data_IF_052851879635
#
_entry.id   IF_052851879635
#
_cell.length_a   1.000
_cell.length_b   1.000
_cell.length_c   1.000
_cell.angle_alpha   90.00
_cell.angle_beta   90.00
_cell.angle_gamma   90.00
#
_symmetry.space_group_name_H-M   'P 1'
#
loop_
_entity.id
_entity.type
_entity.pdbx_description
1 polymer ?
#
# COMPACT_ATOMS: atom_id res chain seq x y z
N UNK A 1 8.17 -26.43 -37.92
CA UNK A 1 9.27 -25.50 -37.94
C UNK A 1 9.07 -24.84 -36.72
N UNK A 2 10.14 -24.38 -36.52
CA UNK A 2 10.51 -23.55 -34.94
C UNK A 2 10.35 -22.00 -35.03
N UNK A 3 9.06 -21.79 -34.07
CA UNK A 3 8.23 -20.46 -34.52
C UNK A 3 8.96 -19.90 -33.72
N UNK A 4 9.78 -19.82 -32.59
CA UNK A 4 9.86 -18.92 -31.25
C UNK A 4 11.69 -18.96 -31.43
N UNK A 5 12.17 -19.10 -32.84
CA UNK A 5 13.64 -18.94 -32.78
C UNK A 5 14.21 -17.38 -33.23
N UNK A 6 15.31 -16.82 -32.34
CA UNK A 6 15.65 -15.60 -32.81
C UNK A 6 16.68 -14.96 -33.84
N UNK A 7 16.62 -16.28 -34.78
CA UNK A 7 17.31 -16.54 -36.04
C UNK A 7 16.69 -14.83 -37.21
N UNK A 8 15.61 -14.22 -37.12
CA UNK A 8 15.18 -13.46 -37.71
C UNK A 8 14.39 -12.15 -37.55
N UNK A 9 14.53 -10.82 -37.80
CA UNK A 9 13.87 -9.95 -37.34
C UNK A 9 11.90 -9.95 -36.71
N UNK A 10 11.97 -10.78 -38.08
CA UNK A 10 10.40 -11.20 -37.69
C UNK A 10 9.58 -12.21 -36.50
N UNK A 11 10.69 -12.94 -36.61
CA UNK A 11 10.42 -13.89 -35.48
C UNK A 11 10.87 -13.60 -33.87
N UNK A 12 11.99 -12.67 -33.65
CA UNK A 12 12.14 -11.50 -32.51
C UNK A 12 10.71 -10.79 -31.92
N UNK A 13 10.08 -10.41 -33.07
CA UNK A 13 8.89 -9.58 -32.95
C UNK A 13 7.83 -10.10 -32.58
N UNK A 14 7.32 -11.10 -32.99
CA UNK A 14 6.50 -12.23 -32.76
C UNK A 14 6.67 -12.43 -30.90
N UNK A 15 7.38 -13.25 -30.98
CA UNK A 15 7.88 -13.49 -29.42
C UNK A 15 7.60 -12.13 -28.46
N UNK A 16 8.20 -11.09 -28.70
CA UNK A 16 7.39 -9.68 -28.19
C UNK A 16 6.39 -9.34 -27.91
N UNK A 17 5.67 -9.15 -29.36
CA UNK A 17 4.29 -8.86 -29.30
C UNK A 17 3.96 -9.85 -27.95
N UNK A 18 4.07 -11.34 -28.05
CA UNK A 18 3.53 -12.28 -26.92
C UNK A 18 3.74 -12.09 -25.39
N UNK A 19 4.38 -11.33 -25.02
CA UNK A 19 5.15 -10.81 -24.09
C UNK A 19 4.91 -9.94 -23.66
N UNK A 20 4.19 -8.88 -24.72
CA UNK A 20 3.95 -7.82 -24.14
C UNK A 20 2.47 -7.54 -24.36
N UNK A 21 1.60 -8.69 -24.73
CA UNK A 21 0.44 -9.12 -24.65
C UNK A 21 -0.21 -9.34 -23.39
N UNK A 22 1.10 -10.58 -22.60
CA UNK A 22 0.83 -10.39 -21.42
C UNK A 22 1.18 -9.86 -20.49
N UNK A 23 2.03 -8.71 -20.71
CA UNK A 23 2.43 -8.28 -19.73
C UNK A 23 1.15 -6.48 -19.59
N UNK A 24 0.68 -6.37 -20.60
CA UNK A 24 -0.60 -5.36 -20.42
C UNK A 24 -1.81 -6.15 -20.05
N UNK A 25 -1.57 -7.52 -19.76
CA UNK A 25 -3.12 -8.49 -19.33
C UNK A 25 -2.98 -8.20 -17.69
N UNK A 26 -1.70 -8.11 -17.22
CA UNK A 26 -1.16 -8.04 -16.04
C UNK A 26 -0.64 -6.86 -15.41
N UNK A 27 -0.79 -5.97 -15.97
CA UNK A 27 -0.71 -4.34 -15.28
C UNK A 27 -0.54 -3.82 -13.75
N UNK A 28 -1.63 -4.51 -13.67
CA UNK A 28 -1.97 -4.47 -11.80
C UNK A 28 -0.85 -4.94 -11.07
N UNK A 29 0.24 -5.82 -11.45
CA UNK A 29 1.17 -6.34 -10.77
C UNK A 29 2.50 -6.46 -11.44
N UNK A 30 2.56 -5.54 -12.67
CA UNK A 30 3.49 -5.15 -13.53
C UNK A 30 4.84 -4.22 -12.77
N UNK A 31 6.24 -4.94 -13.30
CA UNK A 31 7.08 -4.06 -13.13
C UNK A 31 7.60 -3.31 -14.49
N UNK A 32 8.11 -2.11 -14.18
CA UNK A 32 8.43 -1.30 -14.72
C UNK A 32 9.05 -1.65 -16.31
N UNK A 33 9.68 -2.81 -15.92
CA UNK A 33 10.60 -3.32 -17.45
C UNK A 33 10.84 -4.78 -17.35
N UNK A 34 10.32 -5.43 -18.45
CA UNK A 34 10.52 -6.67 -18.79
C UNK A 34 11.07 -6.68 -19.94
N UNK A 35 12.47 -7.89 -20.11
CA UNK A 35 13.15 -7.88 -21.63
C UNK A 35 13.69 -9.31 -21.54
N UNK A 36 14.18 -9.75 -22.90
CA UNK A 36 14.92 -10.98 -22.68
C UNK A 36 15.79 -10.50 -23.11
N UNK A 37 17.27 -11.62 -22.86
CA UNK A 37 17.94 -11.41 -22.67
C UNK A 37 18.72 -12.91 -24.57
N UNK A 38 19.22 -12.77 -25.34
CA UNK A 38 19.98 -13.80 -25.90
C UNK A 38 21.41 -14.26 -25.69
N UNK A 39 21.39 -15.36 -25.96
CA UNK A 39 23.25 -16.07 -25.73
C UNK A 39 23.79 -14.86 -26.10
N UNK A 40 23.99 -14.05 -27.03
CA UNK A 40 24.71 -13.03 -28.54
C UNK A 40 24.60 -12.18 -27.17
N UNK A 41 24.20 -11.54 -26.44
CA UNK A 41 24.12 -10.30 -25.32
C UNK A 41 22.92 -9.21 -25.89
N UNK A 42 22.04 -9.61 -27.14
CA UNK A 42 20.95 -8.68 -27.27
C UNK A 42 20.36 -8.82 -26.43
N UNK A 43 19.52 -7.62 -26.08
CA UNK A 43 18.62 -7.43 -25.43
C UNK A 43 17.21 -6.42 -25.80
N UNK A 44 15.91 -7.10 -25.82
CA UNK A 44 14.92 -6.99 -26.02
C UNK A 44 13.88 -6.85 -25.40
N UNK A 45 13.03 -5.63 -25.01
CA UNK A 45 12.09 -5.68 -23.92
C UNK A 45 11.44 -4.36 -24.33
N UNK A 46 10.69 -4.12 -23.02
CA UNK A 46 9.80 -2.84 -23.07
C UNK A 46 9.91 -2.18 -21.58
N UNK A 47 10.01 -0.86 -21.57
CA UNK A 47 9.76 -0.48 -19.80
C UNK A 47 8.53 0.80 -20.32
N UNK A 48 8.38 1.34 -19.29
CA UNK A 48 7.15 2.31 -18.50
C UNK A 48 8.09 3.44 -18.53
N UNK A 49 7.67 4.61 -18.60
CA UNK A 49 8.07 5.42 -18.34
C UNK A 49 7.87 6.63 -17.18
N UNK A 50 8.45 7.30 -16.43
CA UNK A 50 7.82 7.50 -14.86
C UNK A 50 6.72 8.31 -15.59
N UNK A 51 6.50 8.58 -16.39
CA UNK A 51 5.00 9.65 -16.94
C UNK A 51 4.10 8.64 -17.89
N UNK A 52 4.06 7.31 -17.37
CA UNK A 52 3.42 5.84 -18.02
C UNK A 52 3.70 6.09 -19.46
N UNK A 53 4.54 6.62 -20.30
CA UNK A 53 4.59 6.03 -21.89
C UNK A 53 5.53 4.63 -21.90
N UNK A 54 5.07 4.24 -22.42
CA UNK A 54 5.55 2.70 -22.69
C UNK A 54 7.07 3.29 -23.84
N UNK A 55 7.57 2.21 -24.13
CA UNK A 55 8.67 2.39 -24.69
C UNK A 55 9.47 1.37 -24.84
N UNK A 56 9.92 0.67 -26.39
CA UNK A 56 10.58 -0.52 -26.54
C UNK A 56 12.13 -0.26 -26.83
N UNK A 57 13.12 -1.51 -26.06
CA UNK A 57 14.19 -1.65 -26.85
C UNK A 57 14.36 -2.70 -27.46
N UNK A 58 15.31 -2.59 -28.22
CA UNK A 58 15.92 -3.33 -29.46
C UNK A 58 17.25 -3.36 -29.99
N UNK A 59 17.82 -4.30 -29.75
CA UNK A 59 19.14 -4.37 -29.99
C UNK A 59 19.42 -5.11 -31.16
N UNK A 60 20.52 -4.59 -31.60
CA UNK A 60 20.91 -5.52 -32.97
C UNK A 60 22.59 -5.52 -32.79
N UNK A 61 23.13 -6.55 -32.88
CA UNK A 61 24.44 -6.66 -32.31
C UNK A 61 25.03 -6.02 -30.87
N UNK A 62 26.16 -4.54 -31.05
CA UNK A 62 26.15 -3.91 -29.95
C UNK A 62 25.28 -2.83 -29.76
N UNK A 63 24.74 -2.38 -30.88
CA UNK A 63 23.34 -1.27 -31.00
C UNK A 63 22.45 -0.94 -30.09
N UNK A 64 22.16 -0.50 -29.26
CA UNK A 64 20.51 -0.48 -28.25
C UNK A 64 20.23 0.88 -29.02
N UNK A 65 19.53 0.33 -29.21
CA UNK A 65 18.06 1.29 -29.19
C UNK A 65 16.61 1.33 -28.70
N UNK A 66 15.84 2.60 -28.33
CA UNK A 66 15.17 2.87 -27.45
C UNK A 66 13.95 3.78 -28.42
N UNK A 67 12.59 2.93 -28.53
CA UNK A 67 12.01 3.62 -28.98
C UNK A 67 10.69 4.23 -28.03
N UNK A 68 9.61 5.35 -28.65
CA UNK A 68 8.80 5.74 -28.12
C UNK A 68 7.40 4.81 -28.86
N UNK A 69 6.80 4.13 -28.32
CA UNK A 69 5.76 2.92 -28.43
C UNK A 69 4.35 3.81 -28.47
N UNK A 70 3.70 3.10 -29.62
CA UNK A 70 2.05 3.67 -29.27
C UNK A 70 1.37 2.92 -28.57
N UNK A 71 -0.10 3.28 -29.09
CA UNK A 71 -0.76 2.53 -27.98
C UNK A 71 -0.67 0.87 -28.14
N UNK A 72 -0.80 0.75 -28.92
CA UNK A 72 -0.67 -0.89 -29.41
C UNK A 72 0.79 -1.44 -29.55
N UNK A 73 1.70 -0.72 -28.98
CA UNK A 73 3.43 -1.26 -28.31
C UNK A 73 4.06 -1.41 -29.18
N UNK A 74 4.03 -0.50 -30.80
CA UNK A 74 4.60 -0.04 -31.49
C UNK A 74 5.58 0.80 -31.61
N UNK A 75 6.79 0.30 -31.98
CA UNK A 75 7.88 1.95 -32.02
C UNK A 75 7.45 2.64 -33.09
N UNK A 76 7.28 3.94 -32.92
CA UNK A 76 7.03 4.82 -33.97
C UNK A 76 8.18 6.41 -33.55
N UNK A 77 8.34 6.48 -34.44
CA UNK A 77 9.28 7.75 -34.61
C UNK A 77 11.12 7.46 -34.87
N UNK A 78 11.95 8.77 -34.50
CA UNK A 78 13.31 7.87 -34.03
C UNK A 78 13.61 7.36 -32.93
N UNK A 79 14.28 6.53 -32.44
CA UNK A 79 15.10 6.27 -31.50
C UNK A 79 15.17 7.56 -30.30
N UNK A 80 14.48 7.33 -29.28
CA UNK A 80 14.93 8.29 -28.29
C UNK A 80 16.09 8.25 -27.38
N UNK A 81 16.71 7.00 -27.51
CA UNK A 81 18.31 6.64 -27.25
C UNK A 81 18.96 5.66 -28.40
N UNK A 82 20.21 5.96 -28.57
CA UNK A 82 20.85 4.86 -29.17
C UNK A 82 22.50 5.09 -28.63
N UNK A 83 22.53 3.56 -28.59
CA UNK A 83 23.94 3.62 -27.43
C UNK A 83 24.87 2.06 -28.24
N UNK A 84 25.91 1.91 -28.12
CA UNK A 84 26.76 1.45 -29.17
C UNK A 84 28.15 1.04 -28.14
N UNK A 85 28.16 0.76 -26.50
CA UNK A 85 28.54 0.29 -26.13
C UNK A 85 30.05 -1.02 -26.40
N UNK A 86 30.80 -1.28 -26.75
CA UNK A 86 31.21 -2.65 -26.77
C UNK A 86 32.28 -3.15 -25.93
N UNK A 87 32.46 -2.57 -24.91
CA UNK A 87 33.09 -3.20 -23.79
C UNK A 87 34.49 -3.14 -24.30
N UNK A 88 35.26 -4.56 -23.73
CA UNK A 88 35.79 -5.21 -24.11
C UNK A 88 35.79 -6.48 -23.93
N UNK A 89 34.73 -6.96 -24.30
CA UNK A 89 33.84 -8.56 -24.28
C UNK A 89 34.82 -8.98 -22.64
N UNK A 90 34.46 -8.50 -22.21
CA UNK A 90 34.84 -9.63 -20.46
C UNK A 90 33.45 -9.15 -19.68
N UNK A 91 33.40 -9.78 -18.97
CA UNK A 91 32.24 -9.85 -17.45
C UNK A 91 32.27 -8.77 -17.05
N UNK A 92 33.85 -8.15 -17.06
CA UNK A 92 34.04 -6.89 -15.96
C UNK A 92 33.65 -5.55 -16.96
N UNK A 93 33.81 -5.76 -17.93
CA UNK A 93 33.46 -4.54 -18.68
C UNK A 93 32.64 -5.09 -19.93
N UNK A 94 31.71 -5.43 -20.11
CA UNK A 94 30.71 -6.17 -21.29
C UNK A 94 30.14 -4.72 -22.11
N UNK A 95 30.24 -4.02 -21.65
CA UNK A 95 29.41 -3.26 -22.80
C UNK A 95 28.01 -3.49 -23.28
N UNK A 96 27.25 -3.52 -24.10
CA UNK A 96 25.86 -3.73 -24.25
C UNK A 96 26.29 -5.49 -24.59
N UNK A 97 26.72 -6.49 -24.17
CA UNK A 97 26.58 -7.62 -23.66
C UNK A 97 25.74 -7.89 -22.72
N UNK A 98 24.46 -8.06 -22.88
CA UNK A 98 24.02 -8.49 -21.61
C UNK A 98 24.10 -9.92 -20.90
N UNK A 99 24.34 -10.43 -21.96
CA UNK A 99 25.04 -11.94 -21.26
C UNK A 99 26.06 -11.98 -20.43
N UNK A 100 27.12 -11.13 -20.77
CA UNK A 100 28.57 -11.12 -19.92
C UNK A 100 27.94 -10.57 -18.93
N UNK A 101 27.11 -9.23 -18.95
CA UNK A 101 26.72 -8.70 -17.78
C UNK A 101 26.15 -9.56 -16.38
N UNK A 102 25.06 -10.04 -16.88
CA UNK A 102 24.79 -11.31 -16.21
C UNK A 102 24.90 -12.27 -16.07
N UNK A 103 25.99 -12.98 -16.42
CA UNK A 103 26.98 -14.32 -16.18
C UNK A 103 27.51 -14.20 -15.01
N UNK A 104 28.45 -15.07 -14.30
CA UNK A 104 29.23 -15.52 -13.25
C UNK A 104 30.28 -14.48 -13.25
N UNK A 105 30.77 -13.54 -12.55
CA UNK A 105 31.37 -12.27 -12.78
C UNK A 105 30.78 -11.31 -13.24
N UNK A 106 29.83 -10.72 -14.03
CA UNK A 106 29.96 -9.96 -14.61
C UNK A 106 29.06 -8.69 -13.45
N UNK A 107 29.44 -7.53 -14.06
CA UNK A 107 29.14 -6.35 -13.59
C UNK A 107 27.62 -6.12 -12.62
N UNK A 108 26.51 -7.02 -13.39
CA UNK A 108 25.47 -6.54 -12.69
C UNK A 108 25.37 -7.20 -11.52
N UNK A 109 26.31 -8.36 -11.28
CA UNK A 109 26.20 -9.26 -10.09
C UNK A 109 25.11 -10.46 -10.07
N UNK A 110 24.23 -10.44 -10.86
CA UNK A 110 23.43 -11.87 -10.82
C UNK A 110 24.39 -13.17 -10.57
N UNK A 111 25.38 -13.20 -11.00
CA UNK A 111 26.48 -14.81 -11.80
C UNK A 111 24.83 -15.62 -12.06
N UNK A 112 24.92 -15.35 -12.83
CA UNK A 112 23.90 -16.65 -13.38
C UNK A 112 24.62 -17.58 -14.38
N UNK A 113 24.73 -18.79 -13.87
CA UNK A 113 25.32 -19.71 -14.77
C UNK A 113 24.47 -20.10 -15.60
N UNK A 114 25.42 -20.42 -16.79
CA UNK A 114 24.38 -20.43 -18.22
C UNK A 114 24.35 -22.13 -18.24
N UNK A 115 24.85 -22.74 -17.67
CA UNK A 115 24.98 -24.47 -17.42
C UNK A 115 23.85 -24.98 -16.73
N UNK A 116 23.58 -23.93 -16.06
CA UNK A 116 22.44 -24.59 -15.33
C UNK A 116 20.86 -23.74 -15.77
N UNK A 117 19.61 -24.54 -15.82
CA UNK A 117 18.58 -23.95 -16.32
C UNK A 117 17.71 -23.37 -15.32
N UNK A 118 17.76 -23.82 -14.52
CA UNK A 118 17.16 -23.16 -13.45
C UNK A 118 17.68 -22.01 -12.71
N UNK A 119 19.47 -21.60 -13.18
CA UNK A 119 20.10 -20.37 -12.20
C UNK A 119 18.95 -19.13 -12.18
N UNK A 120 18.56 -18.48 -11.59
CA UNK A 120 18.19 -17.36 -11.10
C UNK A 120 19.10 -16.46 -10.76
N UNK A 121 19.14 -15.21 -10.64
CA UNK A 121 19.65 -14.03 -9.85
C UNK A 121 18.96 -12.59 -9.66
N UNK A 122 19.26 -11.97 -8.61
CA UNK A 122 19.00 -10.32 -8.57
C UNK A 122 20.14 -9.62 -8.52
N UNK A 123 19.90 -8.58 -9.50
CA UNK A 123 21.25 -7.52 -10.05
C UNK A 123 21.66 -6.54 -8.67
N UNK A 124 22.88 -6.43 -8.47
CA UNK A 124 22.90 -4.86 -7.75
C UNK A 124 22.19 -4.04 -8.22
N UNK A 125 21.97 -3.02 -7.46
CA UNK A 125 21.13 -1.96 -7.80
C UNK A 125 21.78 -0.77 -8.14
N UNK A 126 21.28 -0.28 -9.78
CA UNK A 126 22.27 0.20 -10.67
C UNK A 126 21.53 1.41 -11.25
N UNK A 127 22.10 2.69 -11.30
CA UNK A 127 21.77 3.45 -12.22
C UNK A 127 21.98 3.20 -13.65
N UNK A 128 21.08 3.34 -14.75
CA UNK A 128 20.62 3.50 -15.92
C UNK A 128 19.38 4.41 -16.58
N UNK A 129 20.00 5.13 -17.97
CA UNK A 129 18.66 5.47 -18.33
C UNK A 129 18.36 7.05 -17.15
N UNK A 130 18.80 7.22 -16.57
CA UNK A 130 18.86 8.17 -15.28
C UNK A 130 17.78 7.64 -14.76
N UNK A 131 17.60 6.32 -13.87
CA UNK A 131 16.75 5.48 -13.33
C UNK A 131 17.76 4.31 -12.04
N UNK A 132 16.70 4.25 -11.23
CA UNK A 132 17.85 3.04 -10.54
C UNK A 132 17.12 1.96 -10.63
N UNK A 133 17.59 0.78 -10.85
CA UNK A 133 16.86 -0.45 -11.45
C UNK A 133 17.29 -1.66 -10.35
N UNK A 134 16.01 -2.28 -9.92
CA UNK A 134 16.62 -3.86 -9.68
C UNK A 134 16.28 -4.08 -10.07
N UNK A 135 17.11 -5.88 -11.12
CA UNK A 135 16.35 -6.45 -12.04
C UNK A 135 17.03 -7.78 -10.92
N UNK A 136 15.66 -9.00 -11.33
CA UNK A 136 15.57 -10.04 -11.13
C UNK A 136 15.57 -11.03 -12.51
N UNK A 137 16.00 -12.05 -12.68
CA UNK A 137 17.12 -12.65 -14.00
C UNK A 137 16.53 -13.65 -13.81
N UNK A 138 15.78 -15.07 -14.52
CA UNK A 138 16.19 -15.91 -14.26
C UNK A 138 16.41 -16.51 -15.67
N UNK A 139 16.91 -18.58 -16.10
CA UNK A 139 17.29 -18.75 -17.65
C UNK A 139 15.86 -19.34 -17.90
N UNK A 140 15.26 -18.90 -18.73
CA UNK A 140 14.11 -19.35 -19.23
C UNK A 140 15.08 -20.45 -20.75
N UNK A 141 14.17 -21.92 -20.53
CA UNK A 141 14.14 -22.78 -21.86
C UNK A 141 13.22 -22.52 -22.42
N UNK A 142 13.29 -22.25 -24.26
CA UNK A 142 11.88 -22.90 -25.11
C UNK A 142 12.16 -24.01 -25.13
N UNK A 143 10.47 -24.53 -24.93
CA UNK A 143 10.26 -25.52 -24.96
C UNK A 143 10.40 -26.38 -26.19
N UNK A 144 10.55 -25.25 -27.12
CA UNK A 144 10.36 -26.29 -28.92
C UNK A 144 11.87 -26.02 -29.36
N UNK A 145 12.56 -24.68 -28.97
CA UNK A 145 13.73 -24.69 -29.94
C UNK A 145 14.99 -25.22 -29.13
N UNK A 146 14.72 -25.64 -27.81
CA UNK A 146 15.66 -25.74 -26.80
C UNK A 146 16.81 -24.64 -26.56
N UNK A 147 16.79 -22.97 -26.72
CA UNK A 147 17.49 -22.16 -26.55
C UNK A 147 17.25 -21.90 -25.43
N UNK A 148 18.26 -21.54 -24.90
CA UNK A 148 18.40 -20.95 -23.44
C UNK A 148 18.26 -19.22 -24.03
N UNK A 149 17.28 -18.69 -22.97
CA UNK A 149 16.91 -16.89 -23.14
C UNK A 149 17.16 -16.96 -21.23
N UNK A 150 18.03 -15.77 -21.31
CA UNK A 150 17.73 -14.77 -20.11
C UNK A 150 16.43 -14.39 -20.14
N UNK A 151 15.53 -14.54 -19.10
CA UNK A 151 14.15 -13.45 -18.97
C UNK A 151 13.89 -12.64 -17.21
N UNK A 152 14.63 -11.49 -17.98
CA UNK A 152 14.59 -10.30 -17.00
C UNK A 152 13.34 -9.54 -16.17
N UNK A 153 13.20 -9.11 -15.43
CA UNK A 153 12.32 -8.23 -14.80
C UNK A 153 12.94 -7.14 -13.63
N UNK A 154 12.78 -5.60 -14.31
CA UNK A 154 13.03 -5.09 -13.44
C UNK A 154 12.22 -3.75 -12.58
N UNK A 155 12.12 -3.75 -11.42
CA UNK A 155 11.56 -2.83 -10.32
C UNK A 155 12.53 -1.24 -10.18
N UNK A 156 11.89 -0.93 -11.02
CA UNK A 156 12.40 0.84 -10.68
C UNK A 156 12.07 1.31 -9.49
N UNK A 157 13.21 1.88 -8.95
CA UNK A 157 13.03 2.55 -7.13
C UNK A 157 12.21 3.29 -7.25
N UNK A 158 11.59 4.15 -8.47
CA UNK A 158 10.53 5.25 -8.57
C UNK A 158 9.33 4.43 -8.30
N UNK A 159 8.87 2.95 -8.68
CA UNK A 159 7.86 2.83 -8.75
C UNK A 159 7.76 2.36 -7.03
N UNK A 160 8.89 1.91 -6.30
CA UNK A 160 8.80 1.87 -5.37
C UNK A 160 8.37 3.17 -4.43
N UNK A 161 9.09 3.90 -4.62
CA UNK A 161 8.89 5.09 -4.32
C UNK A 161 7.18 5.70 -4.39
N UNK A 162 6.02 5.18 -5.97
CA UNK A 162 5.46 5.30 -5.73
C UNK A 162 4.39 4.55 -4.66
N UNK A 163 4.64 3.84 -4.38
CA UNK A 163 3.79 2.69 -3.73
C UNK A 163 3.85 3.27 -2.12
N UNK A 164 5.22 3.40 -2.30
CA UNK A 164 5.52 4.18 -0.50
C UNK A 164 4.53 5.45 -0.39
N UNK A 165 4.63 6.26 -1.08
CA UNK A 165 3.88 7.40 -1.25
C UNK A 165 2.17 7.09 -1.23
N UNK A 166 1.79 6.23 -2.09
CA UNK A 166 0.60 6.09 -2.01
C UNK A 166 -0.03 5.34 -0.73
N UNK A 167 0.63 4.34 0.29
CA UNK A 167 0.46 3.74 1.06
C UNK A 167 0.87 5.01 2.02
N UNK A 168 1.49 5.77 2.33
CA UNK A 168 1.88 6.96 2.78
C UNK A 168 0.53 8.24 2.94
N UNK A 169 -0.16 7.81 1.76
CA UNK A 169 -0.68 9.33 1.53
C UNK A 169 -2.34 8.27 2.40
N UNK A 170 -2.46 7.33 2.69
CA UNK A 170 -3.81 6.20 3.83
C UNK A 170 -3.56 6.55 5.05
N UNK A 171 -1.94 7.26 5.43
CA UNK A 171 -2.06 7.18 6.93
C UNK A 171 -2.08 8.63 7.25
N UNK A 172 -3.21 8.97 8.25
CA UNK A 172 -3.61 10.60 8.07
C UNK A 172 -2.48 11.58 9.14
N UNK A 173 -1.81 10.51 9.12
CA UNK A 173 -0.69 11.84 9.97
C UNK A 173 0.67 11.98 9.04
N UNK A 174 1.45 13.31 8.88
CA UNK A 174 2.52 13.42 8.17
C UNK A 174 3.84 12.09 8.32
N UNK A 175 4.62 11.84 7.56
CA UNK A 175 5.05 10.26 7.58
C UNK A 175 6.07 10.68 6.62
N UNK A 176 7.69 10.13 7.00
CA UNK A 176 8.22 10.19 5.99
C UNK A 176 8.49 8.55 6.34
N UNK A 177 8.70 7.55 5.15
CA UNK A 177 9.44 6.36 5.07
C UNK A 177 10.56 6.29 4.10
N UNK A 178 11.36 5.60 4.47
CA UNK A 178 12.65 5.43 3.59
C UNK A 178 13.07 3.97 3.78
N UNK A 179 13.81 3.37 2.71
CA UNK A 179 14.32 1.69 2.82
C UNK A 179 15.70 2.06 2.29
N UNK A 180 16.65 1.78 3.09
CA UNK A 180 18.06 1.72 2.70
C UNK A 180 18.29 0.47 3.02
N UNK A 181 19.35 -0.09 1.89
CA UNK A 181 20.10 -1.08 1.62
C UNK A 181 21.01 -1.41 2.56
N UNK A 182 21.08 -2.21 3.60
CA UNK A 182 22.01 -2.78 4.71
C UNK A 182 23.73 -2.90 4.16
N UNK A 183 23.70 -3.28 2.69
CA UNK A 183 24.92 -3.77 2.41
C UNK A 183 25.59 -2.57 1.65
N UNK A 184 24.64 -1.42 1.04
CA UNK A 184 25.29 -0.63 0.01
C UNK A 184 25.47 0.79 0.86
N UNK A 185 24.42 1.03 2.39
CA UNK A 185 24.43 2.12 2.64
C UNK A 185 23.47 3.03 1.99
N UNK A 186 22.76 2.74 0.68
CA UNK A 186 22.35 3.99 -0.07
C UNK A 186 20.66 3.87 0.08
N UNK A 187 19.88 4.47 0.03
CA UNK A 187 18.95 4.76 0.15
C UNK A 187 18.44 4.19 -1.22
N UNK A 188 17.25 3.23 -0.71
CA UNK A 188 16.68 2.36 -2.52
C UNK A 188 15.15 3.15 -2.72
N UNK A 189 14.65 3.55 -1.67
CA UNK A 189 13.16 4.33 -2.10
C UNK A 189 13.01 4.74 -0.93
N UNK A 190 11.99 6.33 -1.19
CA UNK A 190 11.50 7.00 0.24
C UNK A 190 9.86 7.84 -0.53
N UNK A 191 9.27 7.83 1.00
CA UNK A 191 7.83 8.74 0.20
C UNK A 191 8.34 9.88 1.99
N UNK A 192 8.18 11.20 1.10
CA UNK A 192 8.44 11.39 -0.25
C UNK A 192 9.76 11.33 -0.71
N UNK A 193 9.38 10.97 -2.16
CA UNK A 193 10.33 10.49 -2.91
C UNK A 193 11.55 11.84 -3.18
N UNK A 194 12.96 11.13 -3.03
CA UNK A 194 13.93 12.03 -2.82
C UNK A 194 14.66 11.51 -4.40
N UNK A 195 15.56 12.37 -5.07
CA UNK A 195 16.24 12.40 -6.00
C UNK A 195 17.68 11.19 -5.61
N UNK A 196 17.61 9.89 -5.91
CA UNK A 196 18.33 9.37 -5.52
C UNK A 196 19.47 9.02 -6.03
N UNK A 197 20.22 10.09 -7.26
CA UNK A 197 21.06 9.60 -8.22
C UNK A 197 21.61 11.44 -8.14
N UNK A 198 22.71 10.93 -8.68
CA UNK A 198 23.90 12.14 -9.27
C UNK A 198 23.01 13.48 -9.79
N UNK A 199 23.65 14.53 -10.17
CA UNK A 199 23.04 15.95 -10.86
C UNK A 199 23.29 15.23 -12.39
N UNK A 200 24.77 14.10 -12.88
CA UNK A 200 24.82 13.95 -13.51
C UNK A 200 24.04 12.57 -13.91
N UNK A 201 23.48 12.07 -12.88
CA UNK A 201 22.39 10.62 -13.49
C UNK A 201 23.29 9.80 -13.14
N UNK A 202 24.21 9.86 -13.45
CA UNK A 202 25.51 8.54 -14.00
C UNK A 202 25.75 7.82 -12.72
N UNK A 203 25.60 8.15 -11.42
CA UNK A 203 25.79 7.15 -9.84
C UNK A 203 24.60 7.40 -9.07
N UNK A 204 24.52 6.29 -8.11
CA UNK A 204 23.80 6.26 -6.92
C UNK A 204 24.34 7.56 -6.37
N UNK A 205 23.23 8.00 -5.01
CA UNK A 205 24.17 9.01 -4.07
C UNK A 205 23.86 7.91 -2.98
N UNK A 206 25.09 8.08 -2.21
CA UNK A 206 24.46 7.37 -0.92
C UNK A 206 23.85 7.70 0.22
N UNK A 207 23.46 7.18 1.39
CA UNK A 207 22.29 7.58 1.87
C UNK A 207 22.56 9.26 2.56
N UNK A 208 23.50 8.90 2.80
CA UNK A 208 24.10 10.26 3.71
C UNK A 208 24.15 11.93 2.89
N UNK A 209 24.28 11.65 1.76
CA UNK A 209 24.73 12.45 0.45
C UNK A 209 22.93 13.28 0.04
N UNK A 210 21.83 12.47 0.32
CA UNK A 210 20.44 12.97 0.12
C UNK A 210 20.09 14.42 0.94
N UNK A 211 19.20 15.28 0.18
CA UNK A 211 19.31 16.32 0.68
C UNK A 211 17.95 16.27 1.66
N UNK A 212 18.09 15.43 2.75
CA UNK A 212 16.43 15.24 3.25
C UNK A 212 16.89 15.16 4.94
N UNK A 213 16.11 16.04 5.20
CA UNK A 213 15.83 15.90 6.84
C UNK A 213 16.27 15.35 7.71
N UNK A 214 15.30 14.05 7.50
CA UNK A 214 15.21 12.79 7.81
C UNK A 214 16.38 12.20 7.54
N UNK A 215 17.16 11.95 6.84
CA UNK A 215 18.32 11.72 6.37
C UNK A 215 19.84 12.03 7.29
N UNK A 216 19.78 13.01 7.29
CA UNK A 216 20.82 14.21 8.16
C UNK A 216 19.82 13.29 9.59
N UNK A 217 19.09 13.56 9.94
CA UNK A 217 18.96 13.20 11.22
C UNK A 217 19.22 11.79 11.57
N UNK A 218 18.89 11.04 11.02
CA UNK A 218 19.19 9.32 10.84
C UNK A 218 20.78 8.58 11.05
N UNK A 219 21.43 9.85 10.16
CA UNK A 219 22.84 9.72 10.44
C UNK A 219 23.18 10.11 11.89
N UNK A 220 22.28 11.30 12.51
CA UNK A 220 23.16 11.55 13.33
C UNK A 220 22.45 10.77 14.70
N UNK A 221 21.34 9.98 14.48
CA UNK A 221 21.12 8.73 15.31
C UNK A 221 22.40 7.89 15.19
N UNK A 222 22.19 7.38 14.04
CA UNK A 222 23.80 6.42 13.97
C UNK A 222 24.57 7.04 14.76
N UNK A 223 24.97 8.31 14.78
CA UNK A 223 26.35 8.56 15.52
C UNK A 223 25.88 8.99 16.93
N UNK A 224 25.16 9.00 17.44
CA UNK A 224 25.14 9.18 18.82
C UNK A 224 24.93 7.52 19.70
N UNK A 225 24.80 6.90 18.59
CA UNK A 225 24.37 5.15 18.91
C UNK A 225 25.87 4.54 18.61
N UNK A 226 26.74 4.81 18.15
CA UNK A 226 27.79 3.55 17.32
C UNK A 226 28.67 4.82 17.64
N UNK A 227 29.19 6.11 17.74
CA UNK A 227 30.31 6.76 17.79
C UNK A 227 30.21 8.02 16.51
N UNK A 228 31.61 9.01 17.00
CA UNK A 228 31.53 9.68 15.31
C UNK A 228 32.59 8.74 14.61
N UNK A 229 33.69 8.08 15.56
CA UNK A 229 34.98 7.14 14.69
C UNK A 229 34.76 6.54 13.32
N UNK A 230 33.19 5.75 13.39
CA UNK A 230 33.00 4.42 12.88
C UNK A 230 32.45 5.60 11.34
N UNK A 231 32.63 4.46 9.95
CA UNK A 231 31.92 4.80 8.71
C UNK A 231 30.54 4.91 8.83
N UNK A 232 30.16 5.43 8.02
CA UNK A 232 28.24 5.48 7.69
C UNK A 232 27.79 4.06 7.60
N UNK A 233 28.12 3.06 6.74
CA UNK A 233 27.92 2.28 6.16
C UNK A 233 28.34 0.98 7.25
N UNK A 234 29.16 1.32 8.11
CA UNK A 234 29.83 -0.12 9.07
C UNK A 234 28.74 0.57 10.42
N UNK A 235 27.93 1.75 10.53
CA UNK A 235 27.23 1.82 11.66
C UNK A 235 25.73 1.64 11.43
N UNK A 236 25.26 1.70 9.43
CA UNK A 236 24.53 0.67 9.46
C UNK A 236 24.16 -0.72 9.38
N UNK A 237 25.36 -1.40 9.17
CA UNK A 237 25.97 -2.79 9.14
C UNK A 237 25.33 -3.17 10.61
N UNK A 238 25.69 -2.74 11.52
CA UNK A 238 26.13 -2.88 12.66
C UNK A 238 24.29 -2.41 13.46
N UNK A 239 23.65 -1.82 12.96
CA UNK A 239 22.61 -1.69 13.63
C UNK A 239 21.30 -2.94 12.77
N UNK A 240 22.10 -3.27 11.35
CA UNK A 240 21.42 -4.23 10.83
C UNK A 240 21.28 -5.86 12.08
N UNK A 241 22.61 -5.74 12.02
CA UNK A 241 22.99 -6.86 13.16
C UNK A 241 22.12 -6.75 14.77
N UNK A 242 22.19 -5.43 15.30
CA UNK A 242 21.42 -5.54 16.56
C UNK A 242 19.77 -5.84 16.22
N UNK A 243 19.63 -5.33 15.53
CA UNK A 243 18.05 -5.55 15.25
C UNK A 243 17.96 -7.22 14.85
N UNK A 244 18.58 -7.62 13.92
CA UNK A 244 18.24 -9.05 13.63
C UNK A 244 18.53 -9.66 15.01
N UNK A 245 19.18 -9.13 15.52
CA UNK A 245 19.55 -10.23 17.24
C UNK A 245 18.03 -9.87 17.98
N UNK A 246 17.51 -9.22 17.80
CA UNK A 246 16.34 -8.66 18.84
C UNK A 246 15.02 -9.81 18.60
N UNK A 247 14.89 -10.56 19.83
CA UNK A 247 13.89 -11.43 18.98
C UNK A 247 12.14 -11.01 19.15
N UNK A 248 11.97 -9.45 19.26
CA UNK A 248 10.54 -9.09 19.17
C UNK A 248 10.55 -8.53 18.14
N UNK A 249 9.19 -8.73 17.29
CA UNK A 249 8.90 -8.20 16.24
C UNK A 249 9.62 -8.03 14.72
N UNK A 250 10.44 -9.27 14.97
CA UNK A 250 11.40 -9.36 14.24
C UNK A 250 12.51 -8.17 13.42
N UNK A 251 13.02 -7.27 14.71
CA UNK A 251 13.47 -6.19 15.01
C UNK A 251 13.10 -5.35 15.10
N UNK A 252 12.94 -4.34 15.66
CA UNK A 252 12.18 -2.81 15.52
C UNK A 252 12.94 -1.96 16.89
N UNK A 253 13.42 -0.66 17.01
CA UNK A 253 14.12 -0.28 17.60
C UNK A 253 13.04 1.72 17.49
N UNK A 254 12.17 1.96 18.49
CA UNK A 254 11.85 3.01 18.82
C UNK A 254 13.01 4.21 19.05
N UNK A 255 12.87 5.82 18.41
CA UNK A 255 13.67 6.75 18.94
C UNK A 255 12.84 7.69 19.18
N UNK A 256 12.47 8.75 20.16
CA UNK A 256 12.12 10.15 20.09
C UNK A 256 12.98 11.29 19.53
N UNK A 257 13.05 12.04 18.08
CA UNK A 257 13.68 12.73 17.87
C UNK A 257 13.20 14.44 17.47
N UNK A 258 13.66 15.44 17.51
CA UNK A 258 13.47 16.37 16.89
C UNK A 258 14.39 17.02 15.58
N UNK A 259 13.35 17.05 14.65
CA UNK A 259 13.95 17.39 13.26
C UNK A 259 13.03 18.23 12.79
N UNK A 260 13.94 19.46 12.23
CA UNK A 260 13.52 20.82 12.00
C UNK A 260 12.49 21.54 13.32
N UNK A 261 13.03 21.32 14.07
CA UNK A 261 11.74 21.98 15.02
C UNK A 261 10.39 21.20 14.89
N UNK A 262 10.21 19.73 15.03
CA UNK A 262 8.83 19.40 15.22
C UNK A 262 9.24 17.83 15.79
N UNK A 263 8.22 17.30 16.68
CA UNK A 263 8.82 15.95 17.29
C UNK A 263 8.52 14.79 16.54
N UNK A 264 9.46 14.03 16.16
CA UNK A 264 8.87 12.32 15.66
C UNK A 264 9.36 11.22 16.57
N UNK A 265 8.58 10.51 15.85
CA UNK A 265 8.72 9.10 16.53
C UNK A 265 9.46 8.24 14.78
N UNK A 266 10.63 8.40 15.77
CA UNK A 266 11.22 7.05 14.41
C UNK A 266 11.29 5.45 14.72
N UNK A 267 11.27 5.12 14.06
CA UNK A 267 11.15 3.64 13.75
C UNK A 267 11.94 2.87 12.62
N UNK A 268 12.81 2.33 13.23
CA UNK A 268 13.98 1.20 12.24
C UNK A 268 13.56 -0.08 12.59
N UNK A 269 12.82 -0.56 11.57
CA UNK A 269 13.20 -1.93 11.23
C UNK A 269 14.01 -2.89 10.30
N UNK A 270 14.92 -3.75 10.58
CA UNK A 270 15.35 -4.72 9.51
C UNK A 270 14.36 -5.81 8.84
N UNK A 271 14.27 -5.92 7.73
CA UNK A 271 13.53 -6.34 6.77
C UNK A 271 14.32 -7.60 6.18
N UNK A 272 14.18 -8.75 5.96
CA UNK A 272 15.14 -9.72 4.95
C UNK A 272 14.08 -10.21 3.70
N UNK A 273 14.94 -9.66 2.43
CA UNK A 273 13.91 -10.01 0.86
C UNK A 273 15.00 -10.17 -0.05
N UNK A 274 14.34 -11.01 -0.50
CA UNK A 274 15.66 -11.87 -1.60
C UNK A 274 16.87 -11.96 -1.05
N UNK A 275 17.51 -12.71 0.29
CA UNK A 275 18.40 -12.77 1.04
C UNK A 275 19.22 -11.57 1.41
N UNK A 276 18.61 -10.45 1.28
CA UNK A 276 19.17 -9.17 1.16
C UNK A 276 18.51 -8.68 2.54
N UNK A 277 19.47 -7.67 3.29
CA UNK A 277 19.05 -7.02 4.55
C UNK A 277 18.35 -5.60 3.98
N UNK A 278 17.68 -5.18 4.34
CA UNK A 278 16.97 -4.08 4.21
C UNK A 278 16.79 -3.38 5.40
N UNK A 279 17.23 -1.83 5.65
CA UNK A 279 16.36 -1.00 6.96
C UNK A 279 15.27 -0.44 6.47
N UNK A 280 14.29 -0.26 6.97
CA UNK A 280 12.84 0.37 6.75
C UNK A 280 12.97 1.42 7.92
N UNK A 281 13.01 2.80 7.60
CA UNK A 281 13.09 4.12 8.45
C UNK A 281 11.54 4.58 8.41
N UNK A 282 10.60 4.71 9.43
CA UNK A 282 9.65 5.21 9.40
C UNK A 282 9.89 6.17 10.55
N UNK A 283 9.37 7.86 10.39
CA UNK A 283 9.18 9.07 10.88
C UNK A 283 7.81 9.25 10.98
N UNK A 284 7.51 9.43 11.94
CA UNK A 284 5.68 9.81 11.84
C UNK A 284 5.95 11.19 13.00
N UNK A 285 5.35 12.34 12.69
CA UNK A 285 5.03 13.25 13.18
C UNK A 285 3.83 12.87 14.59
N UNK A 286 4.59 13.53 15.90
CA UNK A 286 3.82 12.99 16.45
C UNK A 286 2.71 14.03 17.22
N UNK A 287 2.94 15.31 16.78
CA UNK A 287 2.33 16.46 16.60
C UNK A 287 1.10 16.40 16.52
N UNK A 288 1.25 16.15 15.45
CA UNK A 288 0.03 15.87 13.84
C UNK A 288 -0.52 14.85 14.28
N UNK A 289 -0.23 13.72 14.66
CA UNK A 289 -0.74 12.32 15.30
C UNK A 289 -1.79 12.90 16.29
N UNK A 290 -0.94 13.12 17.48
CA UNK A 290 -2.06 13.83 18.77
C UNK A 290 -2.83 14.60 18.57
N UNK A 291 -2.51 15.76 17.70
CA UNK A 291 -3.88 16.65 16.74
C UNK A 291 -5.07 15.73 16.55
N UNK A 292 -4.70 14.74 15.48
CA UNK A 292 -5.82 14.23 14.93
C UNK A 292 -6.69 13.59 15.96
N UNK A 293 -5.74 12.52 16.61
CA UNK A 293 -6.09 11.90 17.87
C UNK A 293 -7.03 12.71 18.79
N UNK A 294 -6.87 13.80 19.23
CA UNK A 294 -7.65 14.76 19.69
C UNK A 294 -9.18 15.61 18.89
N UNK A 295 -8.68 15.69 17.75
CA UNK A 295 -9.60 15.79 16.93
C UNK A 295 -10.49 15.26 16.92
N UNK A 296 -10.36 13.97 16.56
CA UNK A 296 -11.19 13.05 16.68
C UNK A 296 -12.13 12.56 17.88
N UNK A 297 -11.20 12.74 18.88
CA UNK A 297 -11.97 12.55 20.29
C UNK A 297 -12.76 13.59 20.43
N UNK A 298 -12.35 14.79 20.36
CA UNK A 298 -13.75 16.17 20.42
C UNK A 298 -14.91 15.76 19.66
N UNK A 299 -14.37 15.11 18.20
CA UNK A 299 -15.56 15.06 17.26
C UNK A 299 -16.53 14.14 17.78
N UNK A 300 -16.29 12.96 18.49
CA UNK A 300 -16.67 11.84 19.25
C UNK A 300 -17.45 12.38 20.47
N UNK A 301 -16.58 13.76 21.12
CA UNK A 301 -17.26 13.91 22.59
C UNK A 301 -18.57 15.06 22.04
N UNK A 302 -18.25 15.68 21.05
CA UNK A 302 -19.35 16.72 21.01
C UNK A 302 -20.78 15.86 20.18
N UNK A 303 -20.38 14.80 19.52
CA UNK A 303 -21.50 13.92 19.13
C UNK A 303 -22.40 13.74 20.43
N UNK A 304 -21.78 12.93 21.44
CA UNK A 304 -22.30 12.12 22.45
C UNK A 304 -22.78 13.61 23.58
N UNK A 305 -22.51 14.63 23.34
CA UNK A 305 -22.97 15.47 24.04
C UNK A 305 -24.37 16.21 23.14
N UNK A 306 -23.88 15.88 22.10
CA UNK A 306 -25.61 16.53 21.11
C UNK A 306 -26.42 15.42 21.29
N UNK A 307 -26.26 13.87 21.16
CA UNK A 307 -26.88 12.80 21.76
C UNK A 307 -27.13 12.97 23.42
N UNK A 308 -26.72 13.31 23.84
CA UNK A 308 -27.40 13.20 25.76
C UNK A 308 -28.36 14.68 25.89
N UNK A 309 -28.00 15.52 25.20
CA UNK A 309 -28.53 16.75 24.95
C UNK A 309 -30.27 16.70 24.46
N UNK A 310 -30.04 15.55 23.26
CA UNK A 310 -31.23 15.64 22.72
C UNK A 310 -32.34 14.62 23.69
N UNK A 311 -31.56 13.96 23.96
CA UNK A 311 -32.34 12.46 24.83
C UNK A 311 -32.80 13.87 26.45
N UNK A 312 -32.30 14.26 26.95
CA UNK A 312 -32.91 15.15 27.70
C UNK A 312 -33.76 16.23 27.54
N UNK A 313 -33.77 16.58 26.46
CA UNK A 313 -35.25 17.81 25.98
C UNK A 313 -36.26 16.69 25.66
N UNK A 314 -36.17 15.75 24.82
CA UNK A 314 -37.13 15.03 24.74
C UNK A 314 -37.81 13.98 25.80
N UNK A 315 -37.03 13.84 27.29
CA UNK A 315 -37.35 13.57 27.86
C UNK A 315 -38.02 14.29 28.75
N UNK A 316 -37.53 15.81 29.09
CA UNK A 316 -38.78 16.92 29.45
C UNK A 316 -39.69 17.17 28.67
N UNK A 317 -39.37 17.41 27.40
CA UNK A 317 -40.98 16.93 26.74
C UNK A 317 -42.36 16.33 26.85
N UNK A 318 -41.31 14.76 27.19
CA UNK A 318 -42.50 13.37 27.44
C UNK A 318 -43.08 13.70 28.76
N UNK A 319 -41.86 14.53 29.65
CA UNK A 319 -42.46 14.64 31.12
C UNK A 319 -43.70 15.68 31.25
N UNK A 320 -43.60 17.19 30.14
CA UNK A 320 -44.21 18.18 30.52
C UNK A 320 -45.54 17.78 29.68
N UNK A 321 -45.49 16.46 28.57
CA UNK A 321 -47.04 15.74 27.92
C UNK A 321 -47.59 15.16 28.97
N UNK A 322 -46.97 14.08 29.47
CA UNK A 322 -47.64 13.24 30.92
C UNK A 322 -48.20 14.24 31.62
N UNK A 323 -47.22 15.58 32.65
CA UNK A 323 -47.80 15.94 33.74
C UNK A 323 -49.21 16.51 32.82
N UNK A 324 -48.97 17.42 32.06
CA UNK A 324 -50.24 17.90 31.18
C UNK A 324 -51.80 16.83 31.19
N UNK A 325 -51.39 15.68 30.88
CA UNK A 325 -52.55 14.69 30.82
C UNK A 325 -53.10 14.11 32.13
N UNK A 326 -51.80 14.22 32.90
CA UNK A 326 -52.47 13.45 34.71
C UNK A 326 -53.04 14.97 35.39
N UNK A 327 -52.78 16.09 34.93
CA UNK A 327 -53.30 17.50 35.23
C UNK A 327 -55.07 17.35 34.95
N UNK A 328 -55.49 17.29 33.69
CA UNK A 328 -56.52 16.87 33.01
C UNK A 328 -57.47 15.86 33.45
N UNK A 329 -56.80 14.96 34.18
CA UNK A 329 -56.71 13.81 34.41
C UNK A 329 -57.69 14.32 36.38
N UNK A 330 -56.98 15.10 36.54
CA UNK A 330 -57.10 15.24 38.41
C UNK A 330 -58.10 16.53 38.16
N UNK A 331 -57.59 17.08 37.82
CA UNK A 331 -59.48 18.10 37.24
C UNK A 331 -60.57 17.37 37.01
N UNK A 332 -60.51 16.18 36.31
CA UNK A 332 -61.65 15.88 36.27
C UNK A 332 -62.48 14.91 37.05
N UNK A 333 -61.73 14.18 37.89
CA UNK A 333 -61.96 14.08 39.01
C UNK A 333 -62.11 14.76 39.91
N UNK A 334 -61.29 15.77 40.51
CA UNK A 334 -62.07 16.99 41.38
C UNK A 334 -63.54 17.29 41.08
N UNK A 335 -63.69 17.63 39.16
CA UNK A 335 -65.13 17.94 39.40
C UNK A 335 -65.95 16.79 39.48
N UNK A 336 -65.63 15.83 39.53
CA UNK A 336 -66.55 14.48 39.70
C UNK A 336 -67.09 14.13 41.22
N UNK A 337 -66.02 14.70 42.26
CA UNK A 337 -65.97 14.82 43.11
C UNK A 337 -67.14 15.83 44.08
N UNK A 338 -67.04 16.95 43.21
CA UNK A 338 -67.65 17.70 43.56
C UNK A 338 -69.58 17.73 42.83
N UNK A 339 -69.92 16.27 42.46
CA UNK A 339 -71.18 16.68 41.95
C UNK A 339 -71.42 17.07 41.00
N UNK A 340 -70.73 17.90 40.02
CA UNK A 340 -70.83 19.32 39.40
C UNK A 340 -71.42 18.15 37.36
N UNK A 341 -72.37 17.72 37.58
CA UNK A 341 -72.90 16.78 36.59
C UNK A 341 -73.62 17.67 35.13
N UNK A 342 -73.95 18.71 35.35
CA UNK A 342 -74.73 19.30 34.62
C UNK A 342 -73.41 20.11 33.78
N UNK A 343 -72.59 20.46 34.12
CA UNK A 343 -71.04 21.10 33.54
C UNK A 343 -70.94 19.89 32.84
N UNK A 344 -70.43 18.73 32.53
CA UNK A 344 -70.04 17.57 32.14
C UNK A 344 -70.69 17.26 31.03
N UNK A 345 -72.06 17.63 30.94
CA UNK A 345 -72.72 16.87 29.63
C UNK A 345 -73.06 18.18 28.85
N UNK A 346 -72.71 19.32 28.68
CA UNK A 346 -73.12 20.51 28.00
C UNK A 346 -72.13 21.35 27.54
N UNK A 347 -71.29 20.08 27.23
CA UNK A 347 -70.56 20.79 25.70
C UNK A 347 -70.11 20.06 24.60
N UNK A 348 -71.30 19.26 24.21
CA UNK A 348 -71.10 19.12 22.56
C UNK A 348 -70.00 19.37 21.22
N UNK A 349 -69.32 20.97 22.29
CA UNK A 349 -68.38 21.33 21.08
C UNK A 349 -67.25 21.30 21.64
N UNK A 350 -66.48 20.06 21.42
CA UNK A 350 -64.89 19.64 22.25
C UNK A 350 -64.35 18.80 21.92
N UNK A 351 -65.09 17.48 22.25
CA UNK A 351 -64.96 16.09 21.86
C UNK A 351 -64.45 15.32 20.38
N UNK A 352 -63.49 16.21 19.65
CA UNK A 352 -63.09 15.67 18.74
C UNK A 352 -61.58 15.51 18.88
N UNK A 353 -61.30 14.83 19.39
CA UNK A 353 -60.07 13.63 19.44
C UNK A 353 -59.65 12.42 20.21
N UNK A 354 -59.51 11.47 19.93
CA UNK A 354 -59.77 10.08 20.46
C UNK A 354 -58.48 9.97 21.86
N UNK A 355 -59.06 8.71 22.02
CA UNK A 355 -58.15 8.42 23.42
C UNK A 355 -57.21 7.31 23.29
N UNK A 356 -55.86 7.95 23.20
CA UNK A 356 -54.90 6.76 23.05
C UNK A 356 -54.52 5.92 23.81
N UNK A 357 -55.17 6.02 25.16
CA UNK A 357 -55.12 5.21 26.24
C UNK A 357 -56.14 4.10 25.92
N UNK A 358 -56.91 4.13 25.54
CA UNK A 358 -58.03 3.25 24.74
C UNK A 358 -57.13 1.80 23.51
N UNK A 359 -56.29 2.58 22.52
CA UNK A 359 -55.66 2.30 21.69
C UNK A 359 -54.67 1.14 22.20
N UNK A 360 -53.89 2.07 23.00
CA UNK A 360 -53.08 1.44 24.12
C UNK A 360 -53.34 0.35 24.65
N UNK A 361 -54.22 -0.02 25.43
CA UNK A 361 -54.86 -0.99 26.07
C UNK A 361 -55.32 -2.14 25.53
N UNK A 362 -55.87 -1.59 23.83
CA UNK A 362 -56.31 -2.93 23.22
C UNK A 362 -55.05 -3.14 22.24
N UNK A 363 -54.18 -2.15 21.69
CA UNK A 363 -52.87 -3.15 21.57
C UNK A 363 -51.96 -4.19 22.47
N UNK A 364 -52.13 -3.67 23.45
CA UNK A 364 -51.76 -4.65 24.81
C UNK A 364 -52.76 -5.74 24.58
N UNK A 365 -53.75 -5.85 24.48
CA UNK A 365 -54.53 -6.89 24.76
C UNK A 365 -54.52 -7.71 23.65
N UNK A 366 -54.38 -7.22 21.98
CA UNK A 366 -53.94 -8.15 20.94
C UNK A 366 -52.69 -8.84 20.75
N UNK A 367 -51.52 -8.16 21.56
CA UNK A 367 -50.12 -8.62 21.56
C UNK A 367 -50.16 -10.01 22.84
N UNK A 368 -51.06 -9.67 23.56
CA UNK A 368 -50.82 -10.68 25.14
C UNK A 368 -52.11 -11.96 23.74
N UNK A 369 -52.79 -11.51 23.41
CA UNK A 369 -53.51 -12.77 22.29
C UNK A 369 -52.62 -13.83 21.21
N UNK A 370 -51.91 -13.05 20.85
CA UNK A 370 -50.94 -13.24 19.85
C UNK A 370 -49.99 -14.12 20.70
N UNK A 371 -48.96 -13.63 21.28
CA UNK A 371 -48.27 -14.70 22.71
C UNK A 371 -49.13 -15.40 23.24
N UNK A 372 -49.83 -15.72 23.34
CA UNK A 372 -51.04 -16.73 23.73
C UNK A 372 -50.95 -18.18 22.78
N UNK A 373 -51.49 -17.60 21.81
CA UNK A 373 -51.78 -18.65 20.19
C UNK A 373 -50.13 -18.98 19.92
N UNK A 374 -49.09 -18.16 20.11
CA UNK A 374 -48.16 -18.50 19.87
C UNK A 374 -47.66 -19.82 20.39
N UNK A 375 -47.92 -19.50 21.82
CA UNK A 375 -47.12 -20.25 23.05
C UNK A 375 -48.17 -21.42 23.21
N UNK A 376 -49.15 -21.59 22.30
CA UNK A 376 -49.91 -23.04 21.91
C UNK A 376 -49.81 -23.42 21.27
N UNK A 377 -49.19 -22.99 19.78
CA UNK A 377 -48.63 -23.56 18.40
C UNK A 377 -47.18 -24.51 18.28
N UNK A 378 -46.18 -23.56 19.80
CA UNK A 378 -45.36 -24.05 20.46
C UNK A 378 -45.38 -24.96 21.16
N UNK A 379 -46.30 -25.28 22.23
CA UNK A 379 -46.91 -26.23 22.95
C UNK A 379 -47.22 -27.54 22.28
N UNK A 380 -48.43 -27.24 21.15
CA UNK A 380 -48.45 -28.16 20.08
C UNK A 380 -47.85 -28.58 19.23
N UNK A 381 -46.26 -27.75 18.49
CA UNK A 381 -45.35 -28.37 18.04
C UNK A 381 -44.35 -29.42 18.70
N UNK A 382 -44.17 -29.22 20.72
CA UNK A 382 -43.55 -29.89 21.07
C UNK A 382 -44.12 -31.14 21.47
N UNK A 383 -45.52 -31.16 21.70
CA UNK A 383 -46.17 -32.59 21.87
C UNK A 383 -46.63 -33.37 20.93
N UNK A 384 -46.67 -32.96 19.46
CA UNK A 384 -46.04 -33.63 18.75
C UNK A 384 -44.96 -34.41 17.68
N UNK A 385 -44.72 -34.86 19.03
CA UNK A 385 -43.36 -35.65 19.07
C UNK A 385 -44.19 -37.10 20.18
N UNK A 386 -44.50 -38.05 19.72
CA UNK A 386 -45.38 -39.09 20.22
C UNK A 386 -43.65 -39.98 21.47
N UNK A 387 -44.65 -40.28 22.46
CA UNK A 387 -43.58 -40.61 23.30
C UNK A 387 -44.03 -42.24 22.97
N UNK A 388 -42.55 -43.07 22.33
CA UNK A 388 -42.71 -44.70 22.44
C UNK A 388 -41.49 -44.71 20.84
#
# INVERSE_FOLDING_TARGET
>A
TNQLSASTPERKNKTMRQMLTLLNHHLDISVDIFYVTVPDGEVNGYTYTVNGTLQLWDQKGLTLSTYNCDGNGYAFGAPVSVTTDEGNKTPQMPGNNHTLDYGIGGMSGTNLNYSDPNSTGMSKIRPWGGRIFKTSVGIAINEVTNEKVIVGADLSMGFLAKQLSDISNTIPSPLFVGVIGAVSGRMLASSPANNLLSADKTRMLDAWELDSIHVLDFSSYLNETYGTQMGYLAKVQNLVADLSAMQVDGGSRFSYRNVGGVDWILKVKSIIYGGKALLLLTYMDLQAFQKQVQETSDRTGYAMLGIILAFVTAGCLFAIVITRQLDVVARQIDMLKNLKFSEVLDKESGVKKRSFVFELAKLQEAFHEMVTVFAKTLKTNQSARPCL
#
